data_IF_446368413980
#
_entry.id   IF_446368413980
#
_cell.length_a   1.000
_cell.length_b   1.000
_cell.length_c   1.000
_cell.angle_alpha   90.00
_cell.angle_beta   90.00
_cell.angle_gamma   90.00
#
_symmetry.space_group_name_H-M   'P 1'
#
loop_
_entity.id
_entity.type
_entity.pdbx_description
1 polymer ?
#
# COMPACT_ATOMS: atom_id res chain seq x y z
N UNK A 1 -8.70 17.95 29.02
CA UNK A 1 -8.24 16.40 29.44
C UNK A 1 -7.36 15.92 30.09
N UNK A 2 -6.84 15.56 30.90
CA UNK A 2 -5.59 14.79 31.01
C UNK A 2 -5.80 13.41 29.86
N UNK A 3 -5.17 13.08 28.90
CA UNK A 3 -5.12 12.02 28.14
C UNK A 3 -5.06 10.95 29.18
N UNK A 4 -5.64 9.99 29.66
CA UNK A 4 -5.73 8.52 30.61
C UNK A 4 -4.42 7.99 30.16
N UNK A 5 -3.70 7.25 30.96
CA UNK A 5 -2.88 6.57 31.22
C UNK A 5 -3.28 5.00 30.27
N UNK A 6 -2.83 4.67 29.32
CA UNK A 6 -2.99 3.58 28.69
C UNK A 6 -3.62 2.56 29.72
N UNK A 7 -4.16 2.10 30.26
CA UNK A 7 -5.49 0.90 30.91
C UNK A 7 -6.55 0.22 29.96
N UNK A 8 -5.33 -0.56 29.72
CA UNK A 8 -5.62 -2.12 28.69
C UNK A 8 -7.01 -3.02 29.96
N UNK A 9 -8.50 -2.94 29.36
CA UNK A 9 -9.03 -3.74 29.87
C UNK A 9 -10.02 -4.96 28.50
N UNK A 10 -8.98 -5.49 27.86
CA UNK A 10 -9.20 -6.61 27.04
C UNK A 10 -9.77 -7.99 26.92
N UNK A 11 -10.59 -8.44 27.00
CA UNK A 11 -11.11 -9.81 26.72
C UNK A 11 -10.58 -10.68 25.82
N UNK A 12 -9.34 -11.86 25.98
CA UNK A 12 -8.72 -12.62 25.38
C UNK A 12 -9.66 -13.13 23.82
N UNK A 13 -11.04 -12.69 24.47
CA UNK A 13 -11.72 -13.50 23.05
C UNK A 13 -11.80 -12.26 22.06
N UNK A 14 -11.65 -11.06 22.00
CA UNK A 14 -11.76 -9.81 21.38
C UNK A 14 -10.46 -9.58 20.67
N UNK A 15 -9.23 -10.17 21.35
CA UNK A 15 -7.85 -9.71 20.49
C UNK A 15 -7.60 -10.47 19.61
N UNK A 16 -7.98 -11.91 19.15
CA UNK A 16 -8.21 -12.81 18.66
C UNK A 16 -9.09 -12.24 16.96
N UNK A 17 -10.10 -12.31 17.48
CA UNK A 17 -10.96 -11.82 16.48
C UNK A 17 -10.62 -10.23 15.88
N UNK A 18 -10.37 -9.57 16.39
CA UNK A 18 -9.19 -8.19 15.90
C UNK A 18 -7.87 -8.56 15.15
N UNK A 19 -7.24 -9.40 15.54
CA UNK A 19 -5.92 -10.32 15.00
C UNK A 19 -6.55 -10.89 13.43
N UNK A 20 -7.40 -11.43 13.54
CA UNK A 20 -8.23 -12.11 12.52
C UNK A 20 -9.03 -10.67 11.66
N UNK A 21 -9.05 -10.10 11.86
CA UNK A 21 -9.97 -9.12 11.22
C UNK A 21 -8.96 -8.30 10.63
N UNK A 22 -7.61 -7.42 11.41
CA UNK A 22 -6.64 -6.97 10.97
C UNK A 22 -5.62 -7.87 9.90
N UNK A 23 -5.39 -9.25 10.26
CA UNK A 23 -5.00 -10.02 9.18
C UNK A 23 -6.02 -10.16 7.44
N UNK A 24 -6.89 -10.06 7.74
CA UNK A 24 -7.87 -10.31 6.64
C UNK A 24 -7.86 -9.21 5.75
N UNK A 25 -8.15 -7.72 6.39
CA UNK A 25 -8.49 -6.54 5.65
C UNK A 25 -7.09 -5.66 5.51
N UNK A 26 -6.24 -6.34 5.93
CA UNK A 26 -5.26 -5.46 6.45
C UNK A 26 -4.75 -3.98 7.32
N UNK A 27 -5.77 -3.62 7.81
CA UNK A 27 -6.35 -2.99 8.45
C UNK A 27 -6.97 -2.66 9.51
N UNK A 28 -7.36 -1.93 10.35
CA UNK A 28 -8.20 -1.57 11.43
C UNK A 28 -8.53 -0.06 11.22
N UNK A 29 -9.97 0.57 10.89
CA UNK A 29 -9.72 2.19 11.71
C UNK A 29 -9.67 1.97 12.84
N UNK A 30 -9.10 3.06 13.15
CA UNK A 30 -8.93 3.97 14.40
C UNK A 30 -9.61 5.34 14.68
N UNK A 31 -10.95 4.88 14.38
CA UNK A 31 -11.92 6.40 14.37
C UNK A 31 -12.75 6.26 16.00
N UNK A 32 -12.69 5.57 16.48
CA UNK A 32 -13.59 5.11 17.10
C UNK A 32 -12.46 5.01 18.73
N UNK A 33 -13.13 5.19 19.86
CA UNK A 33 -12.13 4.60 21.09
C UNK A 33 -11.88 3.48 21.27
N UNK A 34 -12.65 2.84 21.01
CA UNK A 34 -12.88 1.06 21.15
C UNK A 34 -11.86 0.56 19.83
N UNK A 35 -12.25 0.63 18.84
CA UNK A 35 -11.08 0.20 18.27
C UNK A 35 -9.47 0.64 17.96
N UNK A 36 -9.47 2.09 18.84
CA UNK A 36 -8.06 2.04 19.15
C UNK A 36 -7.69 1.26 19.75
N UNK A 37 -8.41 1.08 21.14
CA UNK A 37 -8.12 0.25 22.50
C UNK A 37 -8.22 -1.12 22.09
N UNK A 38 -8.59 -1.85 21.07
CA UNK A 38 -8.37 -3.22 20.71
C UNK A 38 -7.14 -2.89 19.69
N UNK A 39 -6.66 -1.97 19.20
CA UNK A 39 -5.39 -2.52 18.48
C UNK A 39 -4.09 -2.26 19.51
N UNK A 40 -4.45 -1.37 20.54
CA UNK A 40 -3.11 -0.64 21.46
C UNK A 40 -2.98 -2.31 21.87
N UNK A 41 -4.23 -3.09 22.37
CA UNK A 41 -4.16 -4.01 23.62
C UNK A 41 -3.57 -5.73 23.11
N UNK A 42 -4.13 -5.44 21.43
CA UNK A 42 -3.16 -6.17 20.85
C UNK A 42 -1.42 -6.34 20.47
N UNK A 43 -1.29 -5.07 20.38
CA UNK A 43 0.03 -4.66 20.40
C UNK A 43 1.14 -4.73 21.55
N UNK A 44 0.21 -4.43 22.93
CA UNK A 44 0.89 -4.31 23.56
C UNK A 44 1.15 -6.44 24.53
N UNK A 45 0.13 -6.85 24.33
CA UNK A 45 -0.09 -8.63 24.33
C UNK A 45 1.13 -8.84 23.60
N UNK A 46 0.91 -8.40 22.18
CA UNK A 46 2.49 -9.14 21.47
C UNK A 46 3.54 -8.84 22.03
N UNK A 47 3.82 -7.40 22.53
CA UNK A 47 5.27 -7.06 22.97
C UNK A 47 5.20 -7.48 24.20
N UNK A 48 4.79 -7.82 25.38
CA UNK A 48 4.35 -8.59 26.42
C UNK A 48 4.84 -10.11 26.80
N UNK A 49 4.54 -11.33 25.67
CA UNK A 49 4.44 -12.38 25.47
C UNK A 49 5.03 -13.02 24.45
N UNK A 50 5.44 -12.29 23.45
CA UNK A 50 6.48 -12.84 22.17
C UNK A 50 7.90 -12.78 22.50
N UNK A 51 8.73 -13.72 22.58
CA UNK A 51 9.85 -13.90 23.03
C UNK A 51 10.51 -13.23 21.75
N UNK A 52 11.69 -12.31 21.91
CA UNK A 52 12.37 -11.43 20.92
C UNK A 52 13.33 -12.41 20.62
N UNK A 53 13.24 -12.33 19.21
CA UNK A 53 14.03 -12.93 18.04
C UNK A 53 15.58 -12.14 18.40
N UNK A 54 16.73 -13.55 17.98
CA UNK A 54 17.89 -13.10 18.05
C UNK A 54 18.16 -12.32 17.07
N UNK A 55 19.64 -11.45 17.34
CA UNK A 55 19.63 -10.28 16.48
C UNK A 55 19.93 -11.12 14.65
N UNK A 56 20.57 -12.33 14.97
CA UNK A 56 21.05 -12.84 13.24
C UNK A 56 19.58 -12.36 12.88
N UNK A 57 18.14 -13.43 13.46
CA UNK A 57 16.92 -13.73 12.68
C UNK A 57 16.42 -12.67 12.34
N UNK A 58 16.54 -11.48 13.56
CA UNK A 58 15.52 -10.02 12.96
C UNK A 58 16.83 -9.25 11.87
N UNK A 59 17.58 -9.32 11.66
CA UNK A 59 18.76 -9.13 10.87
C UNK A 59 18.23 -9.57 9.63
N UNK A 60 18.45 -10.75 9.55
CA UNK A 60 17.13 -11.40 7.97
C UNK A 60 16.30 -11.16 7.59
N UNK A 61 15.53 -11.16 8.79
CA UNK A 61 13.45 -10.88 8.58
C UNK A 61 13.65 -9.13 8.04
N UNK A 62 14.36 -8.43 8.43
CA UNK A 62 14.57 -6.83 7.86
C UNK A 62 14.83 -7.07 6.26
N UNK A 63 15.70 -7.76 5.91
CA UNK A 63 16.29 -8.07 4.99
C UNK A 63 15.68 -8.56 3.61
N UNK A 64 14.81 -10.03 4.37
CA UNK A 64 13.66 -10.65 3.44
C UNK A 64 12.55 -9.14 3.40
N UNK A 65 12.40 -8.44 4.00
CA UNK A 65 10.69 -7.39 4.02
C UNK A 65 11.39 -5.93 3.29
N UNK A 66 12.75 -5.81 3.26
CA UNK A 66 13.38 -4.89 2.20
C UNK A 66 13.15 -4.98 0.75
N UNK A 67 13.59 -6.61 0.67
CA UNK A 67 13.42 -6.91 -0.70
C UNK A 67 12.37 -7.62 -1.30
N UNK A 68 11.82 -7.38 -0.53
CA UNK A 68 9.89 -7.70 -0.82
C UNK A 68 9.58 -7.18 -2.44
N UNK A 69 9.30 -8.43 -3.46
CA UNK A 69 8.80 -7.93 -4.77
C UNK A 69 7.48 -6.39 -4.48
N UNK A 70 7.62 -5.74 -5.43
CA UNK A 70 6.32 -4.00 -5.23
C UNK A 70 6.11 -4.03 -6.33
N UNK A 71 4.73 -3.87 -6.06
CA UNK A 71 3.49 -3.61 -7.17
C UNK A 71 3.73 -2.00 -7.56
N UNK A 72 3.29 -1.94 -9.12
CA UNK A 72 3.99 -1.07 -9.68
C UNK A 72 2.56 0.26 -8.98
N UNK A 73 2.90 1.40 -8.35
CA UNK A 73 1.97 1.98 -7.83
C UNK A 73 1.91 3.42 -8.69
N UNK A 74 0.92 3.85 -8.83
CA UNK A 74 0.77 5.48 -9.41
C UNK A 74 1.73 6.53 -8.77
N UNK A 75 2.21 7.56 -9.27
CA UNK A 75 3.04 8.59 -8.62
C UNK A 75 1.80 9.41 -7.82
N UNK A 76 2.24 10.02 -6.60
CA UNK A 76 1.05 10.88 -6.16
C UNK A 76 0.58 12.34 -6.92
N UNK A 77 -0.51 12.27 -7.27
CA UNK A 77 -0.46 13.83 -8.32
C UNK A 77 -0.25 14.95 -7.53
N UNK A 78 0.66 15.53 -7.82
CA UNK A 78 0.82 16.77 -6.98
C UNK A 78 0.08 17.81 -7.22
N UNK A 79 -1.37 17.87 -8.35
CA UNK A 79 -1.92 18.60 -7.99
C UNK A 79 -3.70 18.32 -8.02
N UNK A 80 -3.86 16.95 -7.61
CA UNK A 80 -5.30 16.28 -7.31
C UNK A 80 -5.25 16.58 -5.91
N UNK A 81 -6.58 16.84 -5.28
CA UNK A 81 -7.46 16.89 -4.35
C UNK A 81 -6.93 15.59 -3.73
N UNK A 82 -6.30 15.93 -2.56
CA UNK A 82 -5.88 14.44 -1.55
C UNK A 82 -7.66 14.09 -0.95
N UNK A 83 -7.77 12.76 -0.91
CA UNK A 83 -9.22 12.26 -0.50
C UNK A 83 -9.95 12.25 0.30
N UNK A 84 -8.68 11.61 1.28
CA UNK A 84 -9.48 11.60 2.80
C UNK A 84 -7.98 11.55 3.78
N UNK A 85 -7.62 11.90 5.07
CA UNK A 85 -6.78 11.51 5.53
C UNK A 85 -7.41 10.88 7.35
N UNK A 86 -6.82 9.61 7.43
CA UNK A 86 -7.61 9.26 8.37
C UNK A 86 -6.28 8.22 9.26
N UNK A 87 -6.91 7.63 10.39
CA UNK A 87 -6.02 7.27 11.73
C UNK A 87 -6.31 5.83 11.36
N UNK A 88 -5.25 4.74 11.47
CA UNK A 88 -5.76 3.34 11.67
C UNK A 88 -4.81 2.37 11.82
N UNK A 89 -4.57 1.41 12.47
CA UNK A 89 -4.35 0.32 12.66
C UNK A 89 -3.70 -0.48 11.53
N UNK A 90 -2.41 -0.32 11.11
CA UNK A 90 -1.95 -1.04 9.99
C UNK A 90 -0.93 -2.55 10.29
N UNK A 91 -1.25 -3.63 9.58
CA UNK A 91 -0.47 -4.74 9.64
C UNK A 91 0.71 -4.18 8.79
N UNK A 92 1.97 -4.20 10.05
CA UNK A 92 3.24 -4.10 8.96
C UNK A 92 3.64 -4.86 7.65
N UNK A 93 3.30 -5.87 8.14
CA UNK A 93 4.21 -6.74 6.88
C UNK A 93 3.07 -6.35 5.70
N UNK A 94 1.57 -5.27 5.63
CA UNK A 94 1.44 -5.07 4.72
C UNK A 94 1.47 -4.20 3.49
N UNK A 95 2.32 -3.22 4.81
CA UNK A 95 2.92 -2.09 4.14
C UNK A 95 3.90 -1.95 3.35
N UNK A 96 4.30 -1.73 2.39
CA UNK A 96 5.55 -1.28 1.27
C UNK A 96 6.37 -0.25 1.98
N UNK A 97 7.90 -0.43 1.89
CA UNK A 97 8.59 0.56 2.01
C UNK A 97 8.68 1.74 1.06
N UNK A 98 9.40 3.20 1.43
CA UNK A 98 9.34 4.20 -0.07
C UNK A 98 10.26 3.79 -0.75
N UNK A 99 11.82 3.26 -0.47
CA UNK A 99 12.78 2.85 -1.65
C UNK A 99 13.37 1.57 -0.98
N UNK A 100 13.42 0.59 -2.51
CA UNK A 100 14.27 -0.21 -2.03
C UNK A 100 15.32 -0.78 -1.69
N UNK A 101 15.74 -1.87 -1.38
CA UNK A 101 16.83 -1.92 -0.84
C UNK A 101 18.08 -0.94 -0.02
N UNK A 102 17.01 -0.03 0.43
CA UNK A 102 18.08 1.01 1.08
C UNK A 102 18.64 0.75 2.31
N UNK A 103 19.73 0.54 2.65
CA UNK A 103 20.70 0.81 3.74
C UNK A 103 20.25 1.92 4.55
N UNK A 104 19.90 1.57 5.91
CA UNK A 104 19.07 2.45 6.78
C UNK A 104 19.90 2.87 7.16
N UNK A 105 20.39 3.98 7.35
CA UNK A 105 21.11 4.74 8.67
C UNK A 105 19.73 6.05 9.01
N UNK A 106 20.05 4.59 10.44
CA UNK A 106 19.04 5.48 11.47
C UNK A 106 19.63 7.16 11.63
N UNK A 107 19.34 7.84 11.12
CA UNK A 107 20.02 9.37 10.25
C UNK A 107 18.78 10.02 11.51
N UNK A 108 19.43 10.69 12.42
CA UNK A 108 18.49 11.90 13.48
C UNK A 108 17.33 12.62 13.09
N UNK A 109 17.11 11.85 11.30
CA UNK A 109 15.30 12.72 10.82
C UNK A 109 14.34 12.63 11.78
N UNK A 110 14.07 11.70 12.24
CA UNK A 110 12.96 10.77 13.63
C UNK A 110 13.03 12.09 14.81
N UNK A 111 14.03 12.46 15.01
CA UNK A 111 14.24 13.47 16.02
C UNK A 111 14.11 14.77 15.22
N UNK A 112 14.99 15.15 14.15
CA UNK A 112 14.69 16.31 13.55
C UNK A 112 13.42 17.05 13.30
N UNK A 113 12.64 15.89 12.38
CA UNK A 113 11.11 16.08 12.07
C UNK A 113 10.40 16.80 13.25
N UNK A 114 10.52 16.18 15.10
CA UNK A 114 10.01 16.75 15.88
C UNK A 114 10.17 18.03 16.34
N UNK A 115 11.69 18.16 16.14
CA UNK A 115 11.90 19.81 16.16
C UNK A 115 11.39 20.76 15.70
N UNK A 116 11.45 20.54 14.74
CA UNK A 116 10.02 21.08 13.91
C UNK A 116 8.81 22.04 13.88
N UNK A 117 8.39 20.74 14.61
CA UNK A 117 6.66 20.56 14.85
C UNK A 117 6.63 21.01 16.23
N UNK A 118 7.27 20.78 17.42
CA UNK A 118 6.99 20.99 18.55
C UNK A 118 8.15 22.27 19.10
N UNK A 119 7.30 23.72 18.41
CA UNK A 119 8.10 24.87 18.74
C UNK A 119 8.48 25.40 20.07
N UNK A 120 8.44 24.60 20.89
CA UNK A 120 8.64 24.61 22.52
C UNK A 120 9.51 24.06 22.87
N UNK A 121 10.80 24.45 23.18
CA UNK A 121 12.30 23.50 23.49
C UNK A 121 11.91 22.89 24.85
N UNK A 122 11.31 21.86 25.35
CA UNK A 122 11.35 20.79 26.32
C UNK A 122 12.88 20.88 26.61
N UNK A 123 12.88 21.20 27.61
CA UNK A 123 14.87 21.27 28.07
C UNK A 123 15.01 20.09 28.89
N UNK A 124 14.22 18.96 29.11
CA UNK A 124 14.65 17.97 29.39
C UNK A 124 14.43 16.92 28.53
N UNK A 125 14.64 17.09 27.19
CA UNK A 125 14.52 15.76 26.34
C UNK A 125 16.30 15.25 25.96
N UNK A 126 16.87 14.36 26.89
CA UNK A 126 17.79 13.00 26.63
C UNK A 126 17.40 12.61 25.34
N UNK A 127 18.47 13.03 24.50
CA UNK A 127 18.67 12.64 23.28
C UNK A 127 18.98 10.68 23.44
N UNK A 128 18.47 9.86 23.11
CA UNK A 128 18.07 8.35 23.19
C UNK A 128 19.95 8.06 21.85
N UNK A 129 20.53 7.27 22.99
CA UNK A 129 21.79 7.10 22.41
C UNK A 129 21.56 6.60 20.56
N UNK A 130 22.74 7.04 19.36
CA UNK A 130 21.91 6.25 17.98
C UNK A 130 22.46 5.18 17.82
N UNK A 131 21.02 4.57 17.50
CA UNK A 131 21.32 3.37 17.04
C UNK A 131 22.29 2.53 16.01
N UNK A 132 23.14 1.75 16.38
CA UNK A 132 24.19 1.46 15.00
C UNK A 132 23.27 0.78 13.88
N UNK A 133 22.02 0.06 14.30
CA UNK A 133 21.08 -0.66 12.88
C UNK A 133 19.53 -0.79 13.05
N UNK A 134 19.00 -1.16 12.52
CA UNK A 134 17.46 -1.94 12.24
C UNK A 134 17.19 -2.80 13.56
N UNK A 135 18.33 -3.68 13.82
CA UNK A 135 17.59 -5.06 14.59
C UNK A 135 18.04 -4.45 15.84
N UNK A 136 19.44 -3.72 16.39
CA UNK A 136 19.28 -3.31 17.58
C UNK A 136 17.90 -2.45 17.73
N UNK A 137 17.21 -1.19 16.63
CA UNK A 137 16.53 -0.68 17.24
C UNK A 137 15.01 -1.23 17.34
N UNK A 138 14.78 -2.20 16.62
CA UNK A 138 13.62 -3.82 16.72
C UNK A 138 14.13 -4.47 18.37
N UNK A 139 15.08 -4.49 18.88
CA UNK A 139 15.65 -4.86 20.16
C UNK A 139 15.09 -3.92 21.28
N UNK A 140 15.38 -3.00 21.21
CA UNK A 140 15.02 -1.72 22.10
C UNK A 140 13.53 -1.70 21.99
N UNK A 141 12.30 -2.06 20.94
CA UNK A 141 10.68 -1.79 20.87
C UNK A 141 10.50 -3.00 21.77
N UNK A 142 11.04 -3.93 21.30
CA UNK A 142 10.98 -5.27 22.80
C UNK A 142 11.16 -5.33 23.79
N UNK A 143 12.21 -4.42 23.76
CA UNK A 143 12.37 -4.05 25.77
C UNK A 143 11.30 -3.40 26.43
N UNK A 144 10.98 -2.52 25.73
CA UNK A 144 9.54 -1.83 26.24
C UNK A 144 8.38 -2.80 26.94
N UNK A 145 8.52 -3.79 26.48
CA UNK A 145 7.40 -5.20 26.91
C UNK A 145 6.53 -4.14 27.43
N UNK A 146 6.13 -3.75 26.38
CA UNK A 146 4.53 -3.15 26.27
C UNK A 146 4.09 -1.74 27.10
N UNK A 147 5.11 -1.47 27.37
CA UNK A 147 5.25 0.26 28.91
C UNK A 147 5.06 1.26 27.76
N UNK A 148 3.98 1.86 28.51
CA UNK A 148 3.07 3.09 27.86
C UNK A 148 4.20 4.25 27.40
N UNK A 149 5.13 4.68 27.74
CA UNK A 149 5.66 5.80 27.81
C UNK A 149 6.64 5.43 26.72
N UNK A 150 7.54 4.75 27.02
CA UNK A 150 8.32 3.97 25.89
C UNK A 150 7.41 3.74 24.39
N UNK A 151 6.08 3.57 24.48
CA UNK A 151 5.03 2.78 22.98
C UNK A 151 4.75 4.19 22.60
N UNK A 152 4.27 5.09 23.92
CA UNK A 152 4.08 6.47 23.23
C UNK A 152 5.13 7.26 22.38
N UNK A 153 6.96 6.83 22.63
CA UNK A 153 7.86 7.61 22.20
C UNK A 153 7.94 6.73 20.51
N UNK A 154 8.01 5.73 20.24
CA UNK A 154 8.41 4.64 19.60
C UNK A 154 7.02 5.14 18.56
N UNK A 155 6.38 5.14 18.59
CA UNK A 155 4.70 5.00 17.78
C UNK A 155 3.91 6.25 17.29
N UNK A 156 4.41 7.10 18.68
CA UNK A 156 3.60 8.34 18.60
C UNK A 156 2.41 8.56 19.13
N UNK A 157 1.58 9.15 19.09
CA UNK A 157 0.32 9.70 19.99
C UNK A 157 -1.14 9.47 18.62
N UNK A 158 -1.93 9.03 19.24
CA UNK A 158 -3.01 8.64 18.56
C UNK A 158 -3.42 9.77 17.44
N UNK A 159 -3.27 11.19 17.90
CA UNK A 159 -3.72 12.25 16.60
C UNK A 159 -2.21 13.19 16.11
N UNK A 160 -1.05 12.26 16.51
CA UNK A 160 0.17 12.72 15.52
C UNK A 160 1.03 11.15 15.61
N UNK A 161 0.10 10.54 14.51
CA UNK A 161 1.51 8.74 14.61
C UNK A 161 2.58 8.90 14.52
N UNK A 162 3.26 8.24 14.67
CA UNK A 162 5.11 8.27 13.77
C UNK A 162 5.15 7.63 13.03
N UNK A 163 3.99 7.24 11.94
CA UNK A 163 4.00 6.27 10.84
C UNK A 163 2.97 7.05 9.95
N UNK A 164 3.39 7.51 8.70
CA UNK A 164 2.83 8.41 7.97
C UNK A 164 2.74 7.69 6.11
N UNK A 165 1.49 6.70 6.49
CA UNK A 165 1.57 6.05 4.81
C UNK A 165 0.64 6.59 4.04
N UNK A 166 0.84 6.30 2.90
CA UNK A 166 -0.34 6.66 1.57
C UNK A 166 -1.30 4.84 1.59
N UNK A 167 -2.36 5.19 1.22
CA UNK A 167 -3.13 4.43 0.71
C UNK A 167 -3.59 3.98 -0.84
N UNK A 168 -3.91 3.11 -1.46
CA UNK A 168 -4.50 2.85 -2.60
C UNK A 168 -5.69 1.45 -2.74
N UNK A 169 -7.11 2.23 -2.84
CA UNK A 169 -7.69 1.25 -3.23
C UNK A 169 -7.47 0.24 -4.11
N UNK A 170 -7.69 -1.16 -3.70
CA UNK A 170 -7.34 -2.10 -4.55
C UNK A 170 -8.73 -3.29 -3.89
N UNK A 171 -9.03 -4.07 -4.94
CA UNK A 171 -10.22 -4.84 -4.87
C UNK A 171 -10.32 -6.16 -3.56
N UNK A 172 -8.81 -6.40 -3.13
CA UNK A 172 -8.01 -6.84 -2.19
C UNK A 172 -8.23 -5.93 -0.84
N UNK A 173 -8.52 -5.04 -0.94
CA UNK A 173 -8.40 -4.11 0.39
C UNK A 173 -7.40 -2.44 -0.39
N UNK A 174 -6.58 -1.95 0.94
CA UNK A 174 -5.91 -1.40 0.87
C UNK A 174 -4.29 -2.00 0.75
N UNK A 175 -3.53 -1.21 -0.25
CA UNK A 175 -2.49 -1.54 -0.12
C UNK A 175 -1.56 0.02 0.01
N UNK A 176 -0.92 0.09 1.24
CA UNK A 176 -0.04 0.73 1.57
C UNK A 176 1.12 0.71 1.55
N UNK A 177 1.57 2.16 1.80
CA UNK A 177 3.39 2.49 1.28
C UNK A 177 3.41 3.87 2.11
N UNK A 178 4.80 3.31 2.80
CA UNK A 178 5.26 5.01 3.11
C UNK A 178 5.31 6.05 2.86
N UNK A 179 4.70 7.12 2.80
CA UNK A 179 4.76 8.80 2.54
C UNK A 179 6.37 9.10 2.81
N UNK A 180 6.39 9.25 4.19
CA UNK A 180 7.74 10.58 4.56
C UNK A 180 8.87 9.57 5.31
N UNK A 181 7.83 9.61 6.58
CA UNK A 181 8.52 9.11 7.69
C UNK A 181 7.98 7.48 8.51
N UNK A 182 8.69 6.74 8.87
CA UNK A 182 8.68 5.68 9.55
C UNK A 182 9.59 4.19 8.86
N UNK A 183 9.96 4.50 7.76
CA UNK A 183 10.74 3.30 7.23
C UNK A 183 11.11 2.27 8.11
N UNK A 184 12.61 2.61 8.94
CA UNK A 184 13.18 1.93 10.22
C UNK A 184 12.22 1.35 11.05
N UNK A 185 11.36 2.06 11.75
CA UNK A 185 9.84 1.43 13.01
C UNK A 185 9.35 0.78 12.17
N UNK A 186 8.74 0.76 10.55
CA UNK A 186 8.20 0.00 10.39
C UNK A 186 8.80 -1.54 9.76
N UNK A 187 10.01 -1.16 9.94
CA UNK A 187 10.89 -2.45 9.08
C UNK A 187 11.13 -3.07 10.54
N UNK A 188 11.81 -2.52 11.43
CA UNK A 188 11.92 -3.18 12.73
C UNK A 188 10.43 -3.73 13.02
N UNK A 189 9.25 -3.11 13.11
CA UNK A 189 7.78 -3.66 14.00
C UNK A 189 7.80 -5.34 12.63
N UNK A 190 7.94 -4.78 11.81
CA UNK A 190 7.55 -5.88 10.80
C UNK A 190 8.99 -7.14 10.60
N UNK A 191 9.47 -7.02 11.27
CA UNK A 191 11.00 -7.68 11.50
C UNK A 191 10.52 -8.82 12.74
N UNK A 192 10.01 -7.95 14.23
CA UNK A 192 9.27 -8.40 15.46
C UNK A 192 8.12 -9.05 15.09
N UNK A 193 7.52 -8.97 13.91
CA UNK A 193 6.33 -9.63 13.69
C UNK A 193 5.05 -9.26 14.46
N UNK A 194 4.90 -7.49 14.80
CA UNK A 194 4.28 -7.33 15.19
C UNK A 194 2.89 -7.04 14.62
N UNK A 195 1.33 -6.96 15.28
CA UNK A 195 0.46 -7.40 14.76
C UNK A 195 -0.29 -6.33 13.75
N UNK A 196 0.29 -5.07 14.61
CA UNK A 196 -0.52 -4.18 14.31
C UNK A 196 0.50 -2.61 14.33
N UNK A 197 0.41 -1.71 13.59
CA UNK A 197 1.09 -0.24 14.02
C UNK A 197 -0.08 0.90 13.78
N UNK A 198 -0.01 1.70 14.76
CA UNK A 198 -0.36 3.43 14.62
C UNK A 198 -0.01 3.97 13.27
N UNK A 199 -0.77 4.26 12.28
CA UNK A 199 -0.53 5.40 11.34
C UNK A 199 -1.54 6.18 10.98
N UNK A 200 -1.27 7.02 10.58
CA UNK A 200 -1.39 8.56 9.91
C UNK A 200 -1.86 7.96 8.10
N UNK A 201 -2.91 7.95 7.73
CA UNK A 201 -3.21 6.99 6.38
C UNK A 201 -3.70 7.99 5.20
N UNK A 202 -2.73 8.60 4.11
CA UNK A 202 -3.79 9.50 3.31
C UNK A 202 -4.04 8.71 1.86
N UNK A 203 -5.05 8.85 1.49
CA UNK A 203 -5.99 7.90 0.66
C UNK A 203 -5.83 8.54 -0.20
N UNK A 204 -5.12 7.91 -1.89
CA UNK A 204 -5.26 8.60 -2.71
C UNK A 204 -6.38 7.67 -3.97
N UNK A 205 -7.08 8.45 -3.85
CA UNK A 205 -8.30 8.32 -5.44
C UNK A 205 -7.68 9.28 -6.50
N UNK A 206 -7.17 9.18 -7.22
CA UNK A 206 -6.33 10.12 -8.15
C UNK A 206 -6.21 9.50 -9.71
N UNK A 207 -5.92 10.21 -10.59
CA UNK A 207 -6.03 9.89 -11.76
C UNK A 207 -4.35 9.48 -12.08
N UNK A 208 -3.98 8.20 -12.92
CA UNK A 208 -2.64 7.69 -12.45
C UNK A 208 -1.83 8.64 -13.77
N UNK A 209 -0.43 8.77 -13.57
CA UNK A 209 0.79 9.41 -13.96
C UNK A 209 1.37 7.61 -15.16
N UNK A 210 0.45 7.58 -16.43
CA UNK A 210 1.09 6.41 -16.89
C UNK A 210 2.38 7.09 -17.62
N UNK A 211 3.19 6.79 -17.59
CA UNK A 211 4.40 7.30 -18.46
C UNK A 211 4.80 6.39 -19.39
N UNK A 212 4.31 6.73 -20.61
CA UNK A 212 4.68 5.71 -21.95
C UNK A 212 6.31 5.64 -21.78
N UNK A 213 6.37 4.43 -21.80
CA UNK A 213 8.12 4.08 -22.32
C UNK A 213 8.31 4.61 -23.57
N UNK A 214 8.84 6.16 -23.53
CA UNK A 214 9.53 6.64 -24.95
C UNK A 214 10.37 4.81 -25.62
N UNK A 215 10.36 4.56 -26.40
CA UNK A 215 11.13 3.64 -27.69
C UNK A 215 10.36 2.72 -27.23
N UNK A 216 9.34 2.25 -28.70
CA UNK A 216 8.53 1.16 -29.11
C UNK A 216 7.04 1.17 -28.72
N UNK A 217 6.22 0.36 -29.82
CA UNK A 217 4.87 0.00 -28.93
C UNK A 217 3.84 1.11 -28.78
N UNK A 218 3.88 2.37 -29.07
CA UNK A 218 2.36 3.19 -29.01
C UNK A 218 0.79 2.29 -28.87
N UNK A 219 0.75 1.24 -30.15
CA UNK A 219 0.11 0.40 -30.85
C UNK A 219 -0.40 -0.58 -29.71
N UNK A 220 0.80 -1.14 -28.85
CA UNK A 220 0.31 -2.48 -27.75
C UNK A 220 -0.37 -1.75 -26.80
N UNK A 221 0.10 -0.78 -26.17
CA UNK A 221 0.07 -0.35 -24.75
C UNK A 221 -1.57 0.51 -25.06
N UNK A 222 -1.75 1.04 -26.57
CA UNK A 222 -3.12 1.35 -26.65
C UNK A 222 -4.07 0.64 -26.97
N UNK A 223 -3.38 -1.05 -27.57
CA UNK A 223 -4.34 -1.84 -27.52
C UNK A 223 -4.67 -2.70 -25.99
N UNK A 224 -3.91 -2.75 -25.39
CA UNK A 224 -3.97 -3.25 -23.96
C UNK A 224 -4.74 -2.48 -23.10
N UNK A 225 -4.71 -0.60 -23.13
CA UNK A 225 -5.73 -0.14 -22.55
C UNK A 225 -7.31 0.12 -22.76
N UNK A 226 -7.43 -0.51 -24.14
CA UNK A 226 -8.79 -0.53 -24.44
C UNK A 226 -9.30 -1.75 -24.19
N UNK A 227 -8.35 -3.01 -23.85
CA UNK A 227 -8.40 -4.24 -23.00
C UNK A 227 -9.62 -3.76 -21.89
N UNK A 228 -8.52 -3.39 -21.16
CA UNK A 228 -8.84 -2.90 -19.82
C UNK A 228 -10.18 -1.73 -19.81
N UNK A 229 -10.51 -0.88 -20.34
CA UNK A 229 -11.49 -0.44 -20.74
C UNK A 229 -12.86 -1.51 -21.15
N UNK A 230 -12.64 -2.13 -22.32
CA UNK A 230 -13.58 -2.57 -22.89
C UNK A 230 -14.12 -3.86 -21.69
N UNK A 231 -13.74 -4.36 -21.05
CA UNK A 231 -14.57 -5.12 -19.83
C UNK A 231 -14.14 -4.24 -18.33
N UNK A 232 -14.15 -3.19 -18.30
CA UNK A 232 -14.84 -2.29 -17.34
C UNK A 232 -13.50 -2.43 -16.51
N UNK A 233 -12.44 -2.73 -16.30
CA UNK A 233 -10.93 -2.57 -15.49
C UNK A 233 -10.73 -1.43 -15.14
N UNK A 234 -10.71 -0.53 -16.32
CA UNK A 234 -10.17 0.32 -16.20
C UNK A 234 -11.43 1.71 -17.38
N UNK A 235 -11.62 2.90 -16.64
CA UNK A 235 -11.98 4.29 -17.40
C UNK A 235 -11.69 5.56 -17.39
N UNK A 236 -11.64 5.77 -18.53
CA UNK A 236 -10.76 7.00 -19.16
C UNK A 236 -11.76 8.04 -19.46
N UNK A 237 -11.18 9.27 -19.33
CA UNK A 237 -11.81 10.59 -19.54
C UNK A 237 -12.59 10.39 -20.97
N UNK A 238 -13.57 11.34 -21.40
CA UNK A 238 -14.48 11.02 -22.41
C UNK A 238 -13.51 12.21 -22.95
N UNK A 239 -12.87 13.19 -22.60
CA UNK A 239 -12.25 14.01 -23.30
C UNK A 239 -11.00 13.63 -24.00
N UNK A 240 -10.83 13.14 -25.33
CA UNK A 240 -9.54 13.24 -26.83
C UNK A 240 -8.55 12.59 -26.31
N UNK A 241 -8.36 11.44 -26.86
CA UNK A 241 -6.92 10.55 -26.81
C UNK A 241 -6.80 9.73 -25.25
N UNK A 242 -6.90 8.61 -25.19
CA UNK A 242 -6.02 7.85 -23.93
C UNK A 242 -5.23 8.94 -22.98
N UNK A 243 -5.69 9.98 -22.73
CA UNK A 243 -4.60 10.93 -21.21
C UNK A 243 -4.19 10.37 -20.36
N UNK A 244 -2.72 10.34 -20.29
CA UNK A 244 -1.86 9.58 -19.47
C UNK A 244 -2.31 9.88 -17.44
N UNK A 245 -2.99 11.43 -18.07
CA UNK A 245 -3.55 11.67 -16.49
C UNK A 245 -4.94 11.38 -16.21
N UNK A 246 -5.89 10.76 -16.88
CA UNK A 246 -7.18 10.23 -17.29
C UNK A 246 -7.91 9.02 -16.83
N UNK A 247 -7.04 8.36 -16.14
CA UNK A 247 -7.47 6.58 -15.81
C UNK A 247 -7.76 6.82 -14.84
N UNK A 248 -8.98 5.88 -14.62
CA UNK A 248 -9.82 5.35 -13.25
C UNK A 248 -9.77 4.36 -12.98
N UNK A 249 -9.20 3.25 -12.01
CA UNK A 249 -9.43 1.85 -11.90
C UNK A 249 -9.18 1.33 -10.45
N UNK A 250 -9.62 0.77 -10.11
CA UNK A 250 -9.77 -0.15 -8.82
C UNK A 250 -8.65 -0.93 -9.08
N UNK A 251 -7.70 -1.55 -9.76
CA UNK A 251 -6.71 -2.56 -10.22
C UNK A 251 -5.67 -1.63 -10.91
N UNK A 252 -5.10 -0.28 -9.79
CA UNK A 252 -4.11 0.45 -10.01
C UNK A 252 -2.74 0.25 -11.05
N UNK A 253 -2.03 -0.86 -10.21
CA UNK A 253 -0.97 -1.53 -11.10
C UNK A 253 -1.09 -2.14 -12.50
N UNK A 254 -2.52 -2.24 -12.96
CA UNK A 254 -2.68 -3.23 -14.34
C UNK A 254 -2.26 -1.61 -15.45
N UNK A 255 -2.48 -0.85 -15.11
CA UNK A 255 -2.66 0.27 -16.35
C UNK A 255 -1.21 0.56 -17.04
N UNK A 256 -0.05 0.13 -16.53
CA UNK A 256 1.24 0.37 -17.30
C UNK A 256 1.47 -0.25 -19.04
N UNK A 257 1.78 -1.28 -18.43
CA UNK A 257 1.55 -2.52 -19.35
C UNK A 257 1.78 -3.75 -18.98
N UNK A 258 1.43 -4.83 -19.97
CA UNK A 258 1.36 -6.35 -19.55
C UNK A 258 2.33 -7.44 -18.89
N UNK A 259 3.40 -6.61 -18.94
CA UNK A 259 4.56 -7.06 -17.95
C UNK A 259 4.43 -6.53 -16.57
N UNK A 260 4.34 -5.38 -16.26
CA UNK A 260 4.42 -4.85 -15.48
C UNK A 260 2.71 -5.44 -14.28
N UNK A 261 1.73 -5.34 -15.40
CA UNK A 261 0.68 -5.48 -14.76
C UNK A 261 0.69 -7.28 -13.94
N UNK A 262 1.37 -8.43 -14.42
CA UNK A 262 1.71 -9.35 -14.48
C UNK A 262 2.65 -9.36 -12.84
N UNK A 263 3.83 -9.10 -13.02
CA UNK A 263 4.70 -8.82 -11.92
C UNK A 263 4.25 -7.91 -10.65
N UNK A 264 2.98 -6.50 -10.83
CA UNK A 264 2.57 -5.78 -9.92
C UNK A 264 1.84 -7.02 -9.08
N UNK A 265 0.80 -7.79 -9.96
CA UNK A 265 -0.36 -8.77 -9.45
C UNK A 265 0.17 -9.44 -8.79
N UNK A 266 1.25 -10.59 -9.14
CA UNK A 266 2.31 -11.01 -8.28
C UNK A 266 2.70 -10.51 -7.36
N UNK A 267 3.47 -9.55 -6.96
CA UNK A 267 3.61 -8.53 -5.93
C UNK A 267 2.54 -8.59 -4.79
N UNK A 268 1.33 -7.75 -5.62
CA UNK A 268 0.30 -7.75 -4.76
C UNK A 268 -0.16 -8.97 -3.78
N UNK A 269 -0.04 -10.10 -4.54
CA UNK A 269 -0.91 -11.64 -3.90
C UNK A 269 0.41 -12.02 -2.62
N UNK A 270 1.72 -11.88 -3.03
CA UNK A 270 2.74 -12.04 -2.17
C UNK A 270 2.36 -10.69 -0.24
N UNK A 271 2.35 -9.47 -0.94
CA UNK A 271 1.87 -8.54 0.04
C UNK A 271 0.82 -9.05 0.90
N UNK A 272 0.13 -9.22 -0.01
CA UNK A 272 -1.92 -10.25 0.87
C UNK A 272 -1.67 -11.10 1.89
N UNK A 273 -0.91 -12.17 1.50
CA UNK A 273 -0.73 -13.80 1.34
C UNK A 273 -1.46 -14.17 0.81
N UNK A 274 -2.04 -14.07 -0.16
CA UNK A 274 -3.64 -15.54 -0.70
C UNK A 274 -3.29 -14.99 -2.13
N UNK A 275 -3.45 -16.02 -2.79
CA UNK A 275 -3.43 -15.92 -4.40
C UNK A 275 -4.81 -15.01 -4.61
N UNK A 276 -4.57 -14.35 -5.77
CA UNK A 276 -6.67 -14.10 -6.69
C UNK A 276 -7.01 -14.47 -7.06
N UNK A 277 -8.08 -15.38 -6.74
CA UNK A 277 -8.72 -16.27 -7.54
C UNK A 277 -10.07 -15.85 -8.53
N UNK A 278 -10.91 -14.71 -8.37
CA UNK A 278 -11.46 -13.95 -8.96
C UNK A 278 -11.25 -13.16 -10.47
N UNK A 279 -11.87 -13.25 -11.10
CA UNK A 279 -11.80 -12.08 -12.26
C UNK A 279 -11.54 -11.36 -12.59
N UNK A 280 -10.57 -10.66 -13.14
CA UNK A 280 -10.45 -9.20 -12.80
C UNK A 280 -10.82 -8.31 -13.77
N UNK A 281 -11.65 -7.56 -13.20
CA UNK A 281 -12.98 -6.87 -14.20
C UNK A 281 -13.41 -7.55 -15.25
N UNK A 282 -14.00 -8.99 -14.89
CA UNK A 282 -14.24 -9.68 -15.90
C UNK A 282 -13.40 -10.77 -17.04
N UNK A 283 -12.11 -9.80 -16.89
CA UNK A 283 -10.82 -10.92 -17.66
C UNK A 283 -10.42 -11.91 -16.33
N UNK A 284 -10.40 -13.00 -17.54
CA UNK A 284 -9.86 -14.31 -16.44
C UNK A 284 -8.74 -14.13 -15.45
N UNK A 285 -8.68 -14.32 -14.40
CA UNK A 285 -7.23 -14.66 -13.50
C UNK A 285 -6.20 -15.13 -14.30
N UNK A 286 -6.50 -15.93 -14.95
CA UNK A 286 -5.28 -16.81 -15.75
C UNK A 286 -4.43 -16.24 -17.04
N UNK A 287 -5.34 -15.01 -17.79
CA UNK A 287 -4.50 -14.08 -18.28
C UNK A 287 -3.62 -13.73 -17.65
N UNK A 288 -3.58 -13.09 -16.22
CA UNK A 288 -2.64 -12.52 -15.43
C UNK A 288 -1.15 -13.41 -15.11
N UNK A 289 -1.14 -14.26 -15.36
CA UNK A 289 -0.23 -15.32 -15.07
C UNK A 289 0.97 -15.32 -16.49
N UNK A 290 0.66 -14.60 -17.60
CA UNK A 290 1.72 -14.33 -18.59
C UNK A 290 1.60 -13.09 -19.05
N UNK A 291 2.64 -12.36 -19.61
CA UNK A 291 2.00 -11.12 -20.16
C UNK A 291 1.86 -11.42 -21.53
N UNK A 292 2.46 -12.37 -22.54
CA UNK A 292 2.18 -12.68 -24.06
C UNK A 292 0.88 -13.00 -23.88
N UNK A 293 0.13 -13.99 -23.41
CA UNK A 293 -1.56 -13.76 -23.04
C UNK A 293 -2.68 -12.80 -23.21
N UNK A 294 -1.69 -11.40 -22.29
CA UNK A 294 -2.52 -10.05 -21.76
C UNK A 294 -1.97 -9.40 -23.46
N UNK A 295 -1.05 -9.70 -24.58
CA UNK A 295 -0.66 -9.15 -25.54
C UNK A 295 -1.63 -9.92 -26.62
N UNK A 296 -1.97 -10.78 -26.65
CA UNK A 296 -2.34 -11.75 -27.63
C UNK A 296 -4.31 -11.47 -27.29
N UNK A 297 -4.33 -11.68 -26.07
CA UNK A 297 -5.74 -10.83 -26.22
C UNK A 297 -5.62 -9.18 -26.24
N UNK A 298 -5.11 -8.43 -26.13
CA UNK A 298 -5.55 -6.87 -26.61
C UNK A 298 -5.24 -6.79 -27.87
N UNK A 299 -4.13 -7.86 -28.43
CA UNK A 299 -4.56 -7.94 -30.08
C UNK A 299 -5.34 -7.88 -30.92
N UNK A 300 -6.13 -9.58 -30.39
CA UNK A 300 -7.37 -9.71 -30.73
C UNK A 300 -8.90 -8.91 -30.85
N UNK A 301 -9.02 -8.07 -29.60
CA UNK A 301 -9.68 -7.23 -29.13
C UNK A 301 -9.88 -6.12 -30.36
N UNK A 302 -8.75 -5.62 -30.68
CA UNK A 302 -8.37 -4.33 -31.45
C UNK A 302 -8.55 -5.22 -33.11
N UNK A 303 -8.17 -6.45 -33.53
CA UNK A 303 -8.59 -6.71 -34.68
C UNK A 303 -10.61 -6.81 -34.40
N UNK A 304 -10.83 -6.95 -33.71
CA UNK A 304 -12.50 -7.23 -33.82
C UNK A 304 -13.27 -6.03 -33.75
N UNK A 305 -12.66 -5.00 -33.10
CA UNK A 305 -13.34 -3.75 -32.70
C UNK A 305 -13.20 -2.86 -33.94
N UNK A 306 -11.72 -3.54 -35.13
CA UNK A 306 -11.84 -2.16 -36.33
C UNK A 306 -12.80 -3.77 -37.10
N UNK A 307 -12.79 -4.67 -36.89
CA UNK A 307 -13.50 -5.28 -38.01
C UNK A 307 -15.27 -4.80 -38.04
N UNK A 308 -15.55 -4.71 -36.44
CA UNK A 308 -16.94 -4.27 -36.05
C UNK A 308 -17.08 -2.86 -36.71
N UNK A 309 -16.66 -2.23 -36.53
CA UNK A 309 -16.59 -0.91 -37.02
C UNK A 309 -16.32 -0.33 -38.52
N UNK A 310 -15.66 -1.57 -39.24
CA UNK A 310 -15.63 -1.50 -40.80
C UNK A 310 -17.14 -2.19 -41.44
N UNK A 311 -17.32 -3.03 -40.53
CA UNK A 311 -18.48 -3.87 -41.17
C UNK A 311 -19.80 -2.58 -40.79
N UNK A 312 -19.64 -1.78 -39.62
CA UNK A 312 -21.02 -1.09 -39.09
C UNK A 312 -21.20 0.27 -40.56
N UNK A 313 -19.65 0.83 -40.60
CA UNK A 313 -19.68 1.55 -41.64
C UNK A 313 -20.10 1.11 -42.99
N UNK A 314 -19.85 0.13 -43.55
CA UNK A 314 -20.04 -0.66 -44.99
C UNK A 314 -20.67 -0.86 -45.21
N UNK A 315 -22.19 -1.54 -44.28
CA UNK A 315 -23.57 -1.68 -43.93
C UNK A 315 -24.37 -0.05 -44.00
N UNK A 316 -23.60 0.58 -43.62
CA UNK A 316 -24.14 2.36 -43.88
C UNK A 316 -24.19 3.01 -45.38
N UNK A 317 -22.86 2.62 -46.12
CA UNK A 317 -22.64 2.77 -47.32
C UNK A 317 -23.98 2.48 -48.09
N UNK A 318 -24.06 0.77 -47.95
CA UNK A 318 -24.53 0.09 -48.61
C UNK A 318 -26.33 0.69 -48.83
N UNK A 319 -26.56 1.20 -47.32
CA UNK A 319 -28.31 1.46 -47.17
C UNK A 319 -28.25 3.31 -48.18
N UNK A 320 -27.40 3.65 -48.51
CA UNK A 320 -27.06 5.30 -49.07
C UNK A 320 -27.24 4.69 -50.09
N UNK A 321 -26.58 3.70 -50.75
CA UNK A 321 -26.32 3.70 -52.36
C UNK A 321 -27.54 2.47 -53.16
N UNK A 322 -28.31 2.58 -52.51
CA UNK A 322 -29.76 2.18 -52.25
C UNK A 322 -31.30 2.96 -52.58
N UNK A 323 -30.93 3.86 -52.35
CA UNK A 323 -31.73 5.04 -52.42
C UNK A 323 -31.75 5.75 -53.57
#
# INVERSE_FOLDING_TARGET
MPLAEFETSGDPGDLEATARRLTKSGFLAADSLDCFRDGLDLLVTHLRHESVPPREILAQRIENYAARPRPYLPRPARNLATSETFTAWINPGRILLKFAGTQSFIHDNSNAARRCRTGTGQRDYEPVEPMTGIAEFAERIAAEHGDSAGLAELFGEPKTPAIQAQAWNVPSGLLFRIETNGNHRLTALAALGVPCVLAEVRLHTGLFDTSPRADDETGDIQRYRRLLQTFGIAAFSEDGAMGAFGVSTRWPMLIRDPDTAVKSLTALEQIIGSPITADIGRLPRSWFTDADELRTASHDLAIAVDDFTKHRSGRRWTRLLRR
#
